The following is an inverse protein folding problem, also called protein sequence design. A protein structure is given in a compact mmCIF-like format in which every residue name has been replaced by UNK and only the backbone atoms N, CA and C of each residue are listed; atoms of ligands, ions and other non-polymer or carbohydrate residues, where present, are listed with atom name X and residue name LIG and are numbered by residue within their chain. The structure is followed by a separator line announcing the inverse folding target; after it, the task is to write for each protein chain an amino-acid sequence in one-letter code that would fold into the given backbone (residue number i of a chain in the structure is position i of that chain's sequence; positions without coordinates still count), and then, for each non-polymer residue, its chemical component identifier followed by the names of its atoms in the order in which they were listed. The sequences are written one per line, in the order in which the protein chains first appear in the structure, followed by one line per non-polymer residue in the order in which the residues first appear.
data_IF_271686587338
#
_entry.id   IF_271686587338
#
_cell.length_a   1.000
_cell.length_b   1.000
_cell.length_c   1.000
_cell.angle_alpha   90.00
_cell.angle_beta   90.00
_cell.angle_gamma   90.00
#
_symmetry.space_group_name_H-M   'P 1'
#
loop_
_entity.id
_entity.type
_entity.pdbx_description
1 polymer ?
#
# COMPACT_ATOMS: atom_id res chain seq x y z
N UNK A 1 1.74 -15.37 -50.96
CA UNK A 1 1.56 -14.32 -50.07
C UNK A 1 0.99 -14.87 -48.80
N UNK A 2 2.46 -15.14 -48.26
CA UNK A 2 2.88 -15.14 -46.59
C UNK A 2 2.26 -13.70 -46.08
N UNK A 3 1.18 -13.76 -44.91
CA UNK A 3 0.92 -13.07 -43.85
C UNK A 3 1.68 -13.01 -42.88
N UNK A 4 2.27 -12.00 -43.17
CA UNK A 4 3.35 -11.79 -41.50
C UNK A 4 2.60 -11.26 -40.57
N UNK A 5 1.92 -11.83 -39.30
CA UNK A 5 1.57 -10.88 -38.68
C UNK A 5 2.42 -11.13 -37.05
N UNK A 6 2.50 -9.32 -37.41
CA UNK A 6 3.50 -8.61 -36.16
C UNK A 6 2.53 -8.60 -34.79
N UNK A 7 2.66 -9.46 -34.02
CA UNK A 7 2.05 -9.13 -32.60
C UNK A 7 3.26 -8.67 -31.96
N UNK A 8 2.88 -7.15 -31.91
CA UNK A 8 3.24 -6.54 -30.94
C UNK A 8 2.62 -6.66 -29.64
N UNK A 9 3.42 -6.84 -28.65
CA UNK A 9 2.90 -7.17 -27.39
C UNK A 9 4.03 -5.78 -26.48
N UNK A 10 2.74 -4.66 -26.51
CA UNK A 10 3.47 -3.34 -25.90
C UNK A 10 2.92 -4.13 -24.04
N UNK A 11 4.20 -4.13 -23.75
CA UNK A 11 3.92 -4.38 -21.82
C UNK A 11 3.11 -3.32 -21.54
N UNK A 12 1.76 -3.45 -21.45
CA UNK A 12 0.88 -2.08 -21.08
C UNK A 12 0.84 -2.83 -19.01
N UNK A 13 2.35 -1.97 -18.62
CA UNK A 13 2.37 -2.59 -17.37
C UNK A 13 1.38 -2.43 -16.15
N UNK A 14 0.26 -1.89 -16.63
CA UNK A 14 -1.29 -1.62 -15.87
C UNK A 14 -1.56 -2.99 -16.44
N UNK A 15 -2.39 -3.93 -15.34
CA UNK A 15 -2.83 -4.84 -15.82
C UNK A 15 -3.98 -4.49 -16.33
N UNK A 16 -4.21 -5.20 -17.45
CA UNK A 16 -5.24 -4.90 -18.35
C UNK A 16 -6.96 -4.75 -17.45
N UNK A 17 -6.94 -5.93 -16.39
CA UNK A 17 -8.05 -6.10 -15.85
C UNK A 17 -8.70 -4.72 -14.34
N UNK A 18 -7.70 -4.07 -14.46
CA UNK A 18 -7.79 -3.17 -13.36
C UNK A 18 -8.05 -1.58 -14.19
N UNK A 19 -7.36 -1.37 -15.39
CA UNK A 19 -8.10 -0.21 -15.99
C UNK A 19 -9.54 -0.63 -16.60
N UNK A 20 -9.97 -1.77 -16.78
CA UNK A 20 -11.17 -2.45 -17.61
C UNK A 20 -12.07 -2.03 -16.31
N UNK A 21 -11.87 -2.43 -14.87
CA UNK A 21 -12.77 -2.24 -14.04
C UNK A 21 -13.35 -0.91 -13.25
N UNK A 22 -11.87 -0.52 -13.16
CA UNK A 22 -11.62 0.64 -12.24
C UNK A 22 -12.05 2.16 -13.36
N UNK A 23 -11.85 1.99 -14.13
CA UNK A 23 -11.71 3.52 -15.14
C UNK A 23 -12.62 3.08 -16.19
N UNK A 24 -12.87 2.03 -16.20
CA UNK A 24 -13.64 1.74 -17.59
C UNK A 24 -13.02 1.68 -18.62
N UNK A 25 -11.49 1.42 -18.89
CA UNK A 25 -11.24 1.32 -20.19
C UNK A 25 -10.72 2.89 -20.87
N UNK A 26 -11.24 4.08 -19.42
CA UNK A 26 -10.97 5.27 -20.00
C UNK A 26 -9.68 5.76 -19.54
N UNK A 27 -8.39 5.76 -20.86
CA UNK A 27 -7.14 6.64 -21.10
C UNK A 27 -7.10 8.28 -20.38
N UNK A 28 -8.68 8.33 -20.41
CA UNK A 28 -8.70 10.14 -19.92
C UNK A 28 -9.22 10.42 -18.61
N UNK A 29 -9.71 9.28 -18.22
CA UNK A 29 -10.03 8.69 -16.83
C UNK A 29 -8.80 8.66 -16.05
N UNK A 30 -8.27 7.33 -16.52
CA UNK A 30 -6.48 7.00 -16.02
C UNK A 30 -5.52 8.79 -16.12
N UNK A 31 -5.79 9.56 -17.31
CA UNK A 31 -4.95 10.50 -17.53
C UNK A 31 -5.34 12.26 -16.24
N UNK A 32 -6.78 12.20 -16.41
CA UNK A 32 -6.95 12.73 -14.94
C UNK A 32 -6.75 11.87 -13.61
N UNK A 33 -6.74 11.06 -13.71
CA UNK A 33 -6.03 10.42 -12.38
C UNK A 33 -4.71 10.75 -11.81
N UNK A 34 -4.09 10.25 -12.63
CA UNK A 34 -2.39 10.81 -12.66
C UNK A 34 -2.25 11.70 -12.58
N UNK A 35 -2.67 12.85 -13.58
CA UNK A 35 -2.24 14.44 -13.31
C UNK A 35 -2.69 14.76 -11.61
N UNK A 36 -3.64 14.30 -11.28
CA UNK A 36 -4.39 14.58 -10.12
C UNK A 36 -3.66 14.38 -9.26
N UNK A 37 -2.35 13.14 -8.79
CA UNK A 37 -1.92 12.37 -7.91
C UNK A 37 -0.93 12.86 -7.90
N UNK A 38 -0.18 13.14 -9.40
CA UNK A 38 1.12 13.87 -9.30
C UNK A 38 1.04 15.22 -8.73
N UNK A 39 0.11 16.17 -9.01
CA UNK A 39 0.42 17.18 -7.94
C UNK A 39 -0.29 17.18 -6.43
N UNK A 40 -0.80 16.39 -5.95
CA UNK A 40 -0.82 15.87 -4.89
C UNK A 40 0.55 15.35 -4.16
N UNK A 41 1.19 14.61 -4.88
CA UNK A 41 2.75 14.21 -4.68
C UNK A 41 3.70 15.31 -4.37
N UNK A 42 3.51 15.88 -5.34
CA UNK A 42 4.67 17.41 -5.34
C UNK A 42 4.33 18.14 -4.32
N UNK A 43 3.09 18.29 -3.73
CA UNK A 43 2.63 18.84 -3.02
C UNK A 43 2.89 18.87 -1.30
N UNK A 44 3.31 17.39 -1.28
CA UNK A 44 3.88 17.02 -0.11
C UNK A 44 5.41 16.13 -0.48
N UNK A 45 6.08 16.02 -1.55
CA UNK A 45 7.34 16.01 -1.61
C UNK A 45 7.44 14.77 -2.19
N UNK A 46 6.43 14.17 -2.39
CA UNK A 46 6.73 12.34 -3.22
C UNK A 46 5.95 12.72 -4.54
N UNK A 47 7.29 11.96 -5.56
CA UNK A 47 7.10 12.36 -6.90
C UNK A 47 6.75 10.83 -7.41
N UNK A 48 5.20 10.63 -7.42
CA UNK A 48 4.96 9.15 -7.91
C UNK A 48 4.76 8.92 -9.22
N UNK A 49 4.93 7.84 -9.27
CA UNK A 49 5.12 7.37 -10.57
C UNK A 49 3.84 6.18 -11.01
N UNK A 50 3.89 6.06 -12.47
CA UNK A 50 2.71 5.05 -12.46
C UNK A 50 2.65 3.96 -13.50
N UNK A 51 4.00 3.88 -14.00
CA UNK A 51 4.52 2.92 -15.27
C UNK A 51 4.91 1.60 -14.67
N UNK A 52 4.90 1.34 -13.13
CA UNK A 52 5.63 -0.04 -12.76
C UNK A 52 4.03 -0.56 -12.54
N UNK A 53 4.10 -1.90 -12.20
CA UNK A 53 3.32 -3.35 -12.27
C UNK A 53 1.99 -3.17 -11.14
N UNK A 54 1.13 -3.25 -11.36
CA UNK A 54 0.08 -3.61 -10.08
C UNK A 54 -0.15 -5.02 -9.96
N UNK A 55 0.19 -5.43 -8.80
CA UNK A 55 0.30 -6.85 -8.02
C UNK A 55 -0.64 -6.97 -6.77
N UNK A 56 -0.82 -8.51 -6.76
CA UNK A 56 -1.47 -8.51 -5.27
C UNK A 56 -0.54 -7.94 -4.91
N UNK A 57 -0.61 -7.83 -3.35
CA UNK A 57 -0.30 -7.04 -1.84
C UNK A 57 0.07 -7.83 -0.58
N UNK A 58 -0.17 -9.17 -1.01
CA UNK A 58 -0.33 -10.19 0.07
C UNK A 58 0.49 -10.25 0.66
N UNK A 59 1.94 -10.44 -0.14
CA UNK A 59 2.92 -10.89 0.37
C UNK A 59 3.52 -9.67 1.56
N UNK A 60 3.37 -8.55 0.79
CA UNK A 60 3.26 -7.54 1.48
C UNK A 60 3.34 -6.97 2.82
N UNK A 61 2.05 -7.14 2.73
CA UNK A 61 1.10 -7.27 3.94
C UNK A 61 1.15 -8.46 5.45
N UNK A 62 1.72 -9.71 4.38
CA UNK A 62 2.20 -11.01 5.57
C UNK A 62 3.70 -10.33 5.89
N UNK A 63 4.53 -9.95 5.28
CA UNK A 63 5.83 -9.52 5.82
C UNK A 63 5.45 -8.45 6.59
N UNK A 64 4.97 -7.30 7.01
CA UNK A 64 4.46 -6.27 7.46
C UNK A 64 4.30 -6.75 9.02
N UNK A 65 2.68 -7.84 8.62
CA UNK A 65 2.34 -8.21 10.00
C UNK A 65 3.27 -8.76 10.35
N UNK A 66 4.38 -10.02 10.26
CA UNK A 66 4.95 -11.01 10.83
C UNK A 66 5.74 -9.63 11.65
N UNK A 67 6.77 -8.97 10.86
CA UNK A 67 7.54 -8.60 11.37
C UNK A 67 7.32 -7.25 12.71
N UNK A 68 6.12 -6.59 12.40
CA UNK A 68 5.46 -5.94 13.43
C UNK A 68 5.24 -6.69 14.37
N UNK A 69 4.78 -7.89 14.60
CA UNK A 69 4.66 -8.77 15.80
C UNK A 69 6.50 -9.43 16.44
N UNK A 70 6.81 -9.76 15.86
CA UNK A 70 8.15 -9.90 16.28
C UNK A 70 9.16 -9.08 17.11
N UNK A 71 9.10 -7.75 16.21
CA UNK A 71 9.62 -6.56 16.24
C UNK A 71 9.24 -5.31 16.43
N UNK A 72 8.17 -5.42 16.55
CA UNK A 72 7.68 -3.71 16.73
C UNK A 72 6.99 -2.86 15.73
N UNK A 73 6.53 -1.90 16.00
CA UNK A 73 6.19 -1.14 15.12
C UNK A 73 6.83 -0.17 14.35
N UNK A 74 7.42 -0.07 14.53
CA UNK A 74 8.95 1.15 14.06
C UNK A 74 9.76 0.45 13.18
N UNK A 75 10.05 -1.21 13.11
CA UNK A 75 10.27 -1.86 12.16
C UNK A 75 9.13 -2.52 11.07
N UNK A 76 7.53 -2.41 11.28
CA UNK A 76 6.90 -2.37 10.36
C UNK A 76 6.74 -1.11 9.11
N UNK A 77 7.16 -0.27 10.26
CA UNK A 77 6.81 1.70 9.88
C UNK A 77 8.10 1.68 8.52
N UNK A 78 9.03 0.99 8.91
CA UNK A 78 10.73 0.81 8.47
C UNK A 78 9.84 0.14 6.69
N UNK A 79 9.60 -1.35 7.12
CA UNK A 79 9.25 -2.02 6.03
C UNK A 79 8.46 -0.92 4.65
N UNK A 80 6.99 -0.38 5.63
CA UNK A 80 5.87 0.25 4.63
C UNK A 80 6.48 1.38 3.98
N UNK A 81 7.30 2.12 4.96
CA UNK A 81 8.35 3.39 3.90
C UNK A 81 8.96 3.00 2.93
N UNK A 82 9.93 1.80 2.99
CA UNK A 82 10.76 1.40 2.05
C UNK A 82 9.53 0.81 0.92
N UNK A 83 8.36 -0.28 1.10
CA UNK A 83 7.56 -0.61 0.28
C UNK A 83 6.90 0.78 -0.36
N UNK A 84 6.45 1.82 0.17
CA UNK A 84 5.80 2.97 -0.72
C UNK A 84 6.77 3.89 -1.34
N UNK A 85 8.34 3.65 -0.84
CA UNK A 85 8.97 4.48 -1.80
C UNK A 85 9.24 3.72 -3.41
N UNK A 86 9.94 2.37 -2.89
CA UNK A 86 9.51 1.57 -4.08
C UNK A 86 8.83 1.43 -5.28
N UNK A 87 7.38 1.50 -4.71
CA UNK A 87 6.25 1.06 -5.24
C UNK A 87 5.50 2.29 -5.96
N UNK A 88 5.68 3.33 -5.26
CA UNK A 88 4.82 4.51 -5.98
C UNK A 88 6.07 5.48 -6.51
N UNK A 89 7.09 5.46 -6.38
CA UNK A 89 8.58 5.99 -6.93
C UNK A 89 9.42 5.58 -7.62
N UNK A 90 9.90 4.17 -7.87
CA UNK A 90 10.33 3.70 -8.46
C UNK A 90 9.96 2.16 -8.88
N UNK A 91 8.29 2.72 -9.20
CA UNK A 91 7.94 1.41 -10.55
C UNK A 91 7.85 -0.83 -10.12
N UNK A 92 8.40 -0.16 -8.74
CA UNK A 92 8.91 -2.13 -8.19
C UNK A 92 7.32 -2.57 -8.08
N UNK A 93 7.46 -3.61 -8.17
CA UNK A 93 6.16 -4.62 -7.72
C UNK A 93 6.13 -4.92 -6.80
N UNK A 94 5.43 -4.77 -5.83
CA UNK A 94 5.19 -4.87 -4.22
C UNK A 94 5.04 -6.09 -3.71
N UNK A 95 4.77 -7.21 -4.48
CA UNK A 95 5.14 -8.95 -4.25
C UNK A 95 6.19 -9.53 -5.14
N UNK A 96 7.66 -8.56 -5.40
CA UNK A 96 8.36 -9.22 -5.88
C UNK A 96 9.77 -9.42 -4.99
N UNK A 97 10.16 -10.59 -4.96
CA UNK A 97 10.78 -10.86 -3.77
C UNK A 97 12.02 -9.96 -3.61
N UNK A 98 12.47 -9.32 -4.31
CA UNK A 98 13.82 -8.14 -4.61
C UNK A 98 13.02 -7.42 -3.90
N UNK A 99 11.97 -6.71 -3.46
CA UNK A 99 10.98 -5.64 -3.16
C UNK A 99 10.80 -5.68 -1.70
N UNK A 100 10.41 -6.92 -1.40
CA UNK A 100 10.05 -7.59 -0.26
C UNK A 100 11.52 -7.74 0.65
N UNK A 101 13.04 -8.29 -0.13
CA UNK A 101 13.88 -8.35 0.51
C UNK A 101 14.62 -7.21 0.87
N UNK A 102 14.45 -6.17 0.07
CA UNK A 102 14.89 -5.17 0.37
C UNK A 102 14.68 -4.13 1.23
N UNK A 103 13.15 -4.21 1.54
CA UNK A 103 12.22 -3.60 2.59
C UNK A 103 12.57 -4.31 3.70
N UNK A 104 13.07 -5.21 3.87
CA UNK A 104 13.20 -6.19 5.60
C UNK A 104 14.38 -5.95 5.64
N UNK A 105 15.45 -5.41 4.85
CA UNK A 105 16.41 -5.51 5.06
C UNK A 105 16.52 -4.03 5.12
N UNK A 106 16.34 -2.95 4.78
CA UNK A 106 16.06 -1.32 5.00
C UNK A 106 15.44 -1.46 6.67
N UNK A 107 14.77 -1.99 6.92
CA UNK A 107 14.20 -2.08 8.16
C UNK A 107 14.91 -3.02 8.91
N UNK A 108 15.96 -3.23 9.08
CA UNK A 108 16.99 -4.08 10.10
C UNK A 108 16.88 -5.69 10.47
N UNK A 109 16.09 -6.22 9.52
CA UNK A 109 15.56 -7.65 9.25
C UNK A 109 16.89 -8.44 9.04
N UNK A 110 17.10 -9.39 9.47
CA UNK A 110 18.01 -10.34 9.05
C UNK A 110 17.81 -10.51 7.75
N UNK A 111 18.84 -10.87 6.40
CA UNK A 111 18.65 -11.28 4.90
C UNK A 111 18.20 -12.40 5.17
N UNK A 112 18.80 -13.55 5.73
CA UNK A 112 18.46 -14.91 5.95
C UNK A 112 17.05 -14.96 6.25
N UNK A 113 16.64 -14.74 7.79
CA UNK A 113 15.15 -14.32 8.04
C UNK A 113 14.18 -13.93 6.90
N UNK A 114 14.69 -13.18 6.52
CA UNK A 114 13.59 -12.46 5.67
C UNK A 114 13.38 -13.70 4.71
N UNK A 115 14.95 -13.91 3.68
CA UNK A 115 14.75 -14.74 2.84
C UNK A 115 13.71 -15.99 2.97
N UNK A 116 14.29 -16.83 3.82
CA UNK A 116 13.27 -17.54 4.90
C UNK A 116 11.64 -17.49 4.71
N UNK A 117 11.42 -16.21 5.58
CA UNK A 117 10.00 -15.83 5.95
C UNK A 117 9.31 -15.53 4.11
N UNK A 118 10.03 -15.24 2.94
CA UNK A 118 9.36 -14.65 2.05
C UNK A 118 9.32 -15.75 0.87
N UNK A 119 10.75 -16.76 1.05
CA UNK A 119 10.02 -18.06 0.02
C UNK A 119 9.07 -19.30 0.62
N UNK A 120 8.39 -19.41 1.81
CA UNK A 120 7.26 -19.76 2.43
C UNK A 120 6.59 -18.80 1.99
N UNK A 121 5.41 -19.46 1.34
CA UNK A 121 4.47 -18.69 0.73
C UNK A 121 3.23 -19.07 1.55
N UNK A 122 3.11 -19.58 2.80
CA UNK A 122 1.85 -19.76 3.71
C UNK A 122 2.50 -19.45 4.93
N UNK A 123 3.50 -19.12 5.23
CA UNK A 123 3.46 -18.82 6.79
C UNK A 123 2.99 -16.89 7.05
N UNK A 124 2.32 -17.02 7.80
CA UNK A 124 1.97 -15.79 8.54
C UNK A 124 0.03 -15.59 7.11
N UNK A 125 0.32 -16.04 6.57
CA UNK A 125 -0.63 -16.11 5.13
C UNK A 125 -2.20 -16.41 6.04
N UNK A 126 -2.64 -16.95 6.89
CA UNK A 126 -4.00 -17.44 7.44
C UNK A 126 -3.67 -16.10 8.64
N UNK A 127 -3.17 -16.03 9.24
CA UNK A 127 -2.91 -14.47 10.36
C UNK A 127 -3.13 -13.54 9.41
N UNK A 128 -2.86 -13.13 8.10
CA UNK A 128 -3.10 -11.81 7.79
C UNK A 128 -4.28 -11.61 6.88
N UNK A 129 -5.17 -13.02 6.77
CA UNK A 129 -6.04 -13.13 5.91
C UNK A 129 -7.33 -13.04 7.09
N UNK A 130 -6.88 -13.29 8.50
CA UNK A 130 -7.42 -13.15 9.98
C UNK A 130 -7.74 -12.03 10.01
N UNK A 131 -7.14 -11.14 9.86
CA UNK A 131 -6.55 -9.49 10.30
C UNK A 131 -7.65 -8.84 9.52
N UNK A 132 -7.52 -9.25 7.85
CA UNK A 132 -8.43 -8.44 7.19
C UNK A 132 -9.59 -8.68 6.82
N UNK A 133 -10.21 -10.08 6.76
CA UNK A 133 -11.60 -10.41 7.41
C UNK A 133 -12.22 -9.53 8.60
N UNK A 134 -11.14 -9.45 9.83
CA UNK A 134 -11.70 -8.96 10.70
C UNK A 134 -12.33 -7.42 10.28
N UNK A 135 -11.21 -6.40 9.67
CA UNK A 135 -11.76 -5.13 9.14
C UNK A 135 -12.39 -4.79 8.40
N UNK A 136 -12.79 -5.88 7.64
CA UNK A 136 -14.04 -6.09 6.46
C UNK A 136 -15.29 -6.34 7.35
N UNK A 137 -15.25 -7.35 8.45
CA UNK A 137 -16.59 -7.15 9.12
C UNK A 137 -17.10 -6.37 10.33
N UNK A 138 -15.80 -5.31 10.16
CA UNK A 138 -16.30 -4.08 11.25
C UNK A 138 -16.68 -2.86 10.11
N UNK A 139 -16.93 -3.34 8.93
CA UNK A 139 -17.46 -2.24 7.81
C UNK A 139 -16.56 -1.57 7.28
N UNK A 140 -15.27 -1.79 7.51
CA UNK A 140 -13.99 -0.89 6.61
C UNK A 140 -13.62 -1.70 5.06
N UNK A 141 -14.07 -0.87 4.14
CA UNK A 141 -13.89 -1.09 2.74
C UNK A 141 -12.69 -0.13 1.82
N UNK A 142 -12.35 0.47 2.74
CA UNK A 142 -11.04 1.84 2.24
C UNK A 142 -10.59 2.02 2.73
N UNK A 143 -9.30 2.34 2.34
CA UNK A 143 -7.76 2.66 3.29
C UNK A 143 -7.21 4.18 2.72
N UNK A 144 -6.80 4.89 3.38
CA UNK A 144 -6.64 4.42 4.93
C UNK A 144 -7.85 4.79 5.36
N UNK A 145 -7.66 4.28 6.89
CA UNK A 145 -8.83 4.54 7.65
C UNK A 145 -8.25 4.42 9.31
N UNK A 146 -8.24 5.90 9.95
CA UNK A 146 -7.26 6.54 11.08
C UNK A 146 -8.45 6.21 12.51
N UNK A 147 -8.92 5.39 13.16
CA UNK A 147 -9.63 5.72 14.39
C UNK A 147 -8.48 6.35 15.40
N UNK A 148 -9.17 7.60 16.11
CA UNK A 148 -8.19 8.14 17.42
C UNK A 148 -8.77 7.79 18.26
N UNK A 149 -8.64 6.68 19.01
CA UNK A 149 -9.03 6.56 20.91
C UNK A 149 -8.96 8.04 21.84
N UNK A 150 -10.76 8.20 21.85
CA UNK A 150 -11.02 9.23 22.86
C UNK A 150 -11.87 8.79 24.03
N UNK A 151 -11.65 9.65 25.42
CA UNK A 151 -11.70 9.25 26.36
C UNK A 151 -13.17 9.24 26.90
N UNK A 152 -14.09 9.85 25.39
CA UNK A 152 -15.50 9.91 25.56
C UNK A 152 -16.11 9.10 24.60
N UNK A 153 -15.65 9.11 23.35
CA UNK A 153 -15.83 8.49 22.09
C UNK A 153 -14.61 8.80 21.51
N UNK A 154 -14.30 7.66 20.14
CA UNK A 154 -13.40 7.52 19.84
C UNK A 154 -13.81 8.53 18.34
N UNK A 155 -12.72 8.63 16.93
CA UNK A 155 -12.60 9.60 16.18
C UNK A 155 -12.67 8.98 15.12
N UNK A 156 -13.15 8.94 14.00
CA UNK A 156 -12.91 8.19 13.03
C UNK A 156 -12.81 9.19 11.69
N UNK A 157 -11.25 9.08 11.09
CA UNK A 157 -10.65 9.79 10.06
C UNK A 157 -10.69 9.26 8.64
N UNK A 158 -11.64 8.79 7.57
CA UNK A 158 -11.93 8.19 6.37
C UNK A 158 -10.87 8.48 5.10
N UNK A 159 -10.57 8.45 4.55
CA UNK A 159 -9.42 8.72 3.42
C UNK A 159 -8.05 9.86 3.90
N UNK A 160 -7.18 9.91 2.86
CA UNK A 160 -6.57 10.92 3.61
C UNK A 160 -6.85 12.46 3.34
N UNK A 161 -7.21 12.72 4.50
CA UNK A 161 -7.37 13.95 5.20
C UNK A 161 -5.95 14.75 4.99
N UNK A 162 -6.52 15.97 5.09
CA UNK A 162 -5.84 17.21 5.42
C UNK A 162 -5.20 16.91 7.04
N UNK A 163 -3.88 17.91 6.69
CA UNK A 163 -3.37 17.65 8.32
C UNK A 163 -3.92 18.74 9.45
N UNK A 164 -4.45 19.54 8.59
CA UNK A 164 -5.56 20.86 9.94
C UNK A 164 -6.94 19.65 10.47
N UNK A 165 -7.59 18.67 9.50
CA UNK A 165 -8.43 17.82 10.04
C UNK A 165 -7.86 16.81 11.40
N UNK A 166 -6.45 16.57 10.89
CA UNK A 166 -6.14 15.44 12.33
C UNK A 166 -6.20 16.14 13.33
N UNK A 167 -5.36 17.79 13.51
CA UNK A 167 -4.73 18.75 14.23
C UNK A 167 -5.87 18.76 15.09
N UNK A 168 -7.59 19.33 14.53
CA UNK A 168 -8.76 19.57 14.79
C UNK A 168 -8.87 18.45 16.17
N UNK A 169 -9.09 16.89 15.46
CA UNK A 169 -9.54 15.84 15.82
C UNK A 169 -9.03 15.81 17.13
N UNK A 170 -7.38 15.69 16.92
CA UNK A 170 -6.54 15.75 18.67
C UNK A 170 -6.95 17.00 19.31
N UNK A 171 -6.90 17.96 19.04
CA UNK A 171 -7.42 19.04 19.80
C UNK A 171 -8.58 18.99 20.84
N UNK A 172 -9.77 18.08 19.82
CA UNK A 172 -11.08 17.60 20.46
C UNK A 172 -10.75 16.63 21.77
N UNK A 173 -10.17 15.58 21.29
CA UNK A 173 -9.47 14.58 22.32
C UNK A 173 -8.67 15.37 23.47
N UNK A 174 -7.58 15.78 23.33
CA UNK A 174 -6.75 16.72 24.72
C UNK A 174 -7.94 17.49 25.03
N UNK A 175 -9.24 17.91 24.68
CA UNK A 175 -10.51 18.91 25.79
C UNK A 175 -10.86 18.40 26.81
N UNK A 176 -11.59 16.71 25.80
CA UNK A 176 -12.27 15.76 26.44
C UNK A 176 -11.59 15.04 27.31
N UNK A 177 -10.33 14.75 27.00
CA UNK A 177 -9.81 14.05 28.75
C UNK A 177 -9.06 14.90 29.60
N UNK A 178 -9.44 16.22 29.36
CA UNK A 178 -9.27 16.95 31.30
C UNK A 178 -10.28 16.10 31.74
#
# INVERSE_FOLDING_TARGET
MVYESQIAFTLDTICPWYKKTKYNDSDEQMKKYTTLMSAYGVAVGIDFKFGGTIANTMDAHRLIQHYQEEMGPETADKIVNSLYTQYFTQEKSPSAPETLLKAATDAGIDRSKAEDFIGDEYEGLPETKMLIREQAGNGIDAVPYVVLEGKRRDFTLEGAKEVDEYVKEFEKIAKESK
#
